data_IF_257107220797
#
_entry.id   IF_257107220797
#
_cell.length_a   1.000
_cell.length_b   1.000
_cell.length_c   1.000
_cell.angle_alpha   90.00
_cell.angle_beta   90.00
_cell.angle_gamma   90.00
#
_symmetry.space_group_name_H-M   'P 1'
#
loop_
_entity.id
_entity.type
_entity.pdbx_description
1 polymer ?
#
# COMPACT_ATOMS: atom_id res chain seq x y z
N UNK A 1 14.24 6.51 -6.12
CA UNK A 1 13.85 5.54 -5.64
C UNK A 1 13.65 4.06 -5.70
N UNK A 2 13.76 3.29 -4.97
CA UNK A 2 13.54 1.72 -5.67
C UNK A 2 12.06 1.49 -5.75
N UNK A 3 12.01 0.65 -6.38
CA UNK A 3 10.69 -0.05 -5.54
C UNK A 3 10.67 -0.48 -4.53
N UNK A 4 11.04 -1.00 -4.01
CA UNK A 4 10.98 -1.21 -2.21
C UNK A 4 10.90 -0.14 -1.39
N UNK A 5 11.32 1.00 -1.92
CA UNK A 5 11.13 2.38 -1.15
C UNK A 5 10.15 2.79 -1.38
N UNK A 6 8.96 2.58 -2.79
CA UNK A 6 8.62 3.16 -3.70
C UNK A 6 7.08 2.70 -2.69
N UNK A 7 7.16 1.54 -2.36
CA UNK A 7 6.34 0.44 -1.61
C UNK A 7 6.04 0.81 -0.26
N UNK A 8 7.08 0.90 0.39
CA UNK A 8 6.84 1.42 1.83
C UNK A 8 6.36 2.79 2.35
N UNK A 9 6.23 3.69 1.09
CA UNK A 9 6.52 5.11 1.01
C UNK A 9 4.71 4.79 0.89
N UNK A 10 3.98 4.15 -0.20
CA UNK A 10 2.90 3.84 -0.50
C UNK A 10 2.06 3.27 0.81
N UNK A 11 2.36 2.46 1.62
CA UNK A 11 1.85 1.28 3.03
C UNK A 11 2.14 3.15 3.82
N UNK A 12 3.22 3.65 3.94
CA UNK A 12 3.16 4.20 4.99
C UNK A 12 1.99 5.24 4.89
N UNK A 13 1.79 6.39 3.31
CA UNK A 13 0.92 7.18 3.16
C UNK A 13 -0.32 6.31 3.59
N UNK A 14 -0.79 5.36 3.36
CA UNK A 14 -2.44 4.62 3.46
C UNK A 14 -2.43 4.36 4.80
N UNK A 15 -1.40 4.52 5.86
CA UNK A 15 -1.88 4.41 7.14
C UNK A 15 -1.62 5.69 7.65
N UNK A 16 -0.94 7.07 6.87
CA UNK A 16 -0.98 8.35 7.77
C UNK A 16 -2.20 8.62 6.97
N UNK A 17 -2.94 8.44 6.10
CA UNK A 17 -4.15 8.84 5.70
C UNK A 17 -5.62 7.86 6.45
N UNK A 18 -5.11 7.33 6.91
CA UNK A 18 -6.21 6.43 7.39
C UNK A 18 -6.85 5.98 6.63
N UNK A 19 -7.06 4.97 5.71
CA UNK A 19 -7.54 4.46 4.68
C UNK A 19 -8.03 3.54 5.24
N UNK A 20 -9.48 3.34 5.10
CA UNK A 20 -10.74 2.11 5.35
C UNK A 20 -10.09 1.18 5.07
N UNK A 21 -9.73 0.41 5.19
CA UNK A 21 -9.65 -1.08 4.18
C UNK A 21 -10.50 -2.08 4.34
N UNK A 22 -11.31 -1.60 4.76
CA UNK A 22 -13.05 -2.84 4.96
C UNK A 22 -13.77 -2.06 3.75
N UNK A 23 -13.19 -1.29 3.31
CA UNK A 23 -13.81 -0.95 1.82
C UNK A 23 -13.40 -1.43 1.00
N UNK A 24 -14.29 -1.71 -0.45
CA UNK A 24 -13.92 -2.59 -1.55
C UNK A 24 -12.81 -1.98 -1.89
N UNK A 25 -12.62 -0.39 -2.23
CA UNK A 25 -11.49 -0.03 -2.53
C UNK A 25 -10.14 0.10 -1.58
N UNK A 26 -10.31 -0.08 -0.13
CA UNK A 26 -9.51 0.18 0.56
C UNK A 26 -8.50 -1.20 0.28
N UNK A 27 -9.57 -2.21 0.42
CA UNK A 27 -9.25 -3.19 0.00
C UNK A 27 -8.09 -3.89 -0.80
N UNK A 28 -8.48 -3.26 -2.02
CA UNK A 28 -7.98 -3.53 -3.23
C UNK A 28 -6.64 -2.99 -3.36
N UNK A 29 -6.90 -1.41 -3.26
CA UNK A 29 -5.22 -0.70 -2.30
C UNK A 29 -4.33 -1.29 -1.84
N UNK A 30 -5.12 -1.70 -0.35
CA UNK A 30 -3.96 -2.48 0.11
C UNK A 30 -3.69 -4.02 -0.18
N UNK A 31 -4.10 -4.42 -0.52
CA UNK A 31 -3.62 -5.91 -1.75
C UNK A 31 -2.56 -5.47 -2.51
N UNK A 32 -2.83 -4.25 -3.47
CA UNK A 32 -1.87 -3.97 -4.42
C UNK A 32 -0.31 -3.94 -3.98
N UNK A 33 -0.58 -2.93 -2.63
CA UNK A 33 0.53 -2.06 -2.51
C UNK A 33 1.51 -4.01 -1.51
N UNK A 34 0.43 -4.66 -1.58
CA UNK A 34 0.94 -5.75 -0.71
C UNK A 34 1.75 -6.85 -1.81
N UNK A 35 0.98 -7.02 -2.92
CA UNK A 35 1.86 -7.27 -3.90
C UNK A 35 2.77 -6.70 -4.23
N UNK A 36 3.12 -5.45 -4.11
CA UNK A 36 4.32 -4.11 -4.33
C UNK A 36 5.62 -4.73 -3.38
N UNK A 37 5.07 -5.03 -2.24
CA UNK A 37 6.05 -5.39 -1.26
C UNK A 37 6.79 -6.72 -1.77
N UNK A 38 6.29 -7.56 -2.06
CA UNK A 38 6.59 -9.28 -1.95
C UNK A 38 7.29 -9.16 -3.23
N UNK A 39 7.21 -8.26 -4.83
CA UNK A 39 8.17 -8.30 -5.25
C UNK A 39 9.17 -7.31 -5.62
N UNK A 40 9.51 -6.40 -4.45
CA UNK A 40 10.77 -5.44 -4.52
C UNK A 40 11.25 -5.61 -3.80
#
# INVERSE_FOLDING_TARGET
MTLSEKSAYLKGLMEGMKLDTETNEGKLISEIISMLQDVA
#
